data_IF_634530003489
#
_entry.id   IF_634530003489
#
_cell.length_a   1.000
_cell.length_b   1.000
_cell.length_c   1.000
_cell.angle_alpha   90.00
_cell.angle_beta   90.00
_cell.angle_gamma   90.00
#
_symmetry.space_group_name_H-M   'P 1'
#
loop_
_entity.id
_entity.type
_entity.pdbx_description
1 polymer ?
#
# COMPACT_ATOMS: atom_id res chain seq x y z
N UNK A 1 -12.66 38.13 -2.17
CA UNK A 1 -11.74 37.09 -2.72
C UNK A 1 -10.78 37.41 -2.02
N UNK A 2 -10.45 36.29 -0.54
CA UNK A 2 -9.18 36.08 -0.13
C UNK A 2 -8.82 35.13 -0.62
N UNK A 3 -7.31 35.21 -0.96
CA UNK A 3 -6.36 34.03 -1.08
C UNK A 3 -6.30 32.93 -0.23
N UNK A 4 -6.80 31.92 -0.32
CA UNK A 4 -6.78 30.67 0.38
C UNK A 4 -5.47 29.87 -0.16
N UNK A 5 -4.79 30.18 -0.26
CA UNK A 5 -3.25 29.41 -1.21
C UNK A 5 -2.28 29.06 -0.25
N UNK A 6 -2.91 28.95 1.16
CA UNK A 6 -1.75 27.96 1.86
C UNK A 6 -1.17 26.39 1.65
N UNK A 7 -0.46 26.51 0.42
CA UNK A 7 -0.07 25.26 0.04
C UNK A 7 0.42 24.18 1.25
N UNK A 8 -0.64 23.66 1.69
CA UNK A 8 -0.39 22.53 2.84
C UNK A 8 0.37 21.26 1.99
N UNK A 9 0.23 20.97 0.86
CA UNK A 9 1.24 19.84 0.69
C UNK A 9 2.82 19.85 0.82
N UNK A 10 3.09 19.07 1.44
CA UNK A 10 5.05 19.08 1.30
C UNK A 10 5.25 18.91 -0.01
N UNK A 11 6.08 19.67 -0.88
CA UNK A 11 6.40 19.16 -2.08
C UNK A 11 7.30 18.24 -2.28
N UNK A 12 7.60 17.33 -2.76
CA UNK A 12 8.15 16.15 -2.35
C UNK A 12 8.24 14.92 -0.72
N UNK A 13 6.83 14.76 -0.68
CA UNK A 13 6.98 13.95 0.54
C UNK A 13 7.77 12.58 0.76
N UNK A 14 8.56 12.30 1.04
CA UNK A 14 9.05 11.13 1.45
C UNK A 14 8.42 10.63 2.19
N UNK A 15 7.19 9.34 1.48
CA UNK A 15 6.61 8.75 2.31
C UNK A 15 7.41 7.08 3.00
N UNK A 16 8.57 6.88 2.72
CA UNK A 16 9.58 6.06 2.92
C UNK A 16 10.34 6.72 3.95
N UNK A 17 10.90 7.95 4.29
CA UNK A 17 12.26 8.74 4.84
C UNK A 17 13.18 7.89 4.59
N UNK A 18 13.42 7.85 2.95
CA UNK A 18 14.41 7.38 2.60
C UNK A 18 15.84 8.45 3.30
N UNK A 19 15.85 9.49 2.89
CA UNK A 19 16.52 10.67 3.52
C UNK A 19 17.23 10.00 4.96
N UNK A 20 16.20 10.48 5.78
CA UNK A 20 16.53 9.93 7.38
C UNK A 20 17.45 8.61 7.35
N UNK A 21 16.75 8.04 6.91
CA UNK A 21 17.29 6.41 6.76
C UNK A 21 18.52 6.54 6.50
N UNK A 22 18.97 7.22 5.26
CA UNK A 22 19.87 7.20 4.63
C UNK A 22 21.14 7.92 6.17
N UNK A 23 21.23 8.75 6.87
CA UNK A 23 21.63 9.50 7.73
C UNK A 23 22.33 9.04 8.56
N UNK A 24 20.90 7.52 9.35
CA UNK A 24 20.99 6.50 9.97
C UNK A 24 22.07 5.41 9.43
N UNK A 25 22.20 5.10 8.36
CA UNK A 25 22.75 4.06 7.69
C UNK A 25 24.36 4.40 7.45
N UNK A 26 24.47 5.70 7.13
CA UNK A 26 25.67 6.61 7.68
C UNK A 26 26.49 6.40 8.49
N UNK A 27 25.47 6.64 9.72
CA UNK A 27 25.77 6.86 11.32
C UNK A 27 26.46 5.56 11.82
N UNK A 28 25.37 4.06 11.29
CA UNK A 28 25.63 2.56 11.53
C UNK A 28 26.76 2.81 10.96
N UNK A 29 27.77 3.04 9.81
CA UNK A 29 28.66 2.07 9.56
C UNK A 29 30.29 3.21 10.05
N UNK A 30 29.50 4.63 10.37
CA UNK A 30 30.79 5.11 11.19
C UNK A 30 31.01 4.32 12.84
N UNK A 31 29.37 4.47 13.42
CA UNK A 31 30.00 3.71 14.70
C UNK A 31 30.19 1.77 14.94
N UNK A 32 30.56 1.49 13.25
CA UNK A 32 30.27 0.09 13.30
C UNK A 32 31.80 -0.28 14.06
N UNK A 33 32.41 -1.19 14.50
CA UNK A 33 33.45 -2.13 14.77
C UNK A 33 34.57 -2.83 13.59
N UNK A 34 34.94 -1.49 12.71
CA UNK A 34 35.21 -2.23 11.77
C UNK A 34 36.64 -1.08 11.55
N UNK A 35 37.28 -1.51 10.65
CA UNK A 35 38.88 -0.10 10.33
C UNK A 35 38.31 0.34 9.59
N UNK A 36 38.99 1.52 9.70
CA UNK A 36 38.75 2.82 9.25
C UNK A 36 38.85 2.61 7.73
N UNK A 37 39.75 2.03 6.80
CA UNK A 37 39.75 2.01 5.64
C UNK A 37 38.85 1.32 5.23
N UNK A 38 37.94 0.49 5.37
CA UNK A 38 36.78 -0.06 4.91
C UNK A 38 35.99 1.00 5.12
N UNK A 39 35.30 2.05 5.82
CA UNK A 39 34.54 3.02 6.57
C UNK A 39 34.74 4.03 5.21
N UNK A 40 36.31 4.32 5.22
CA UNK A 40 36.20 5.51 4.07
C UNK A 40 36.20 4.69 2.72
N UNK A 41 36.54 3.39 2.01
CA UNK A 41 36.22 2.39 1.08
C UNK A 41 34.83 2.69 0.77
N UNK A 42 33.85 2.27 1.67
CA UNK A 42 32.46 2.37 1.25
C UNK A 42 31.80 3.80 1.01
N UNK A 43 32.29 4.70 2.12
CA UNK A 43 31.89 6.26 2.08
C UNK A 43 32.31 6.75 -0.11
N UNK A 44 33.86 6.29 0.21
CA UNK A 44 34.00 7.12 -1.26
C UNK A 44 33.14 6.46 -2.71
N UNK A 45 32.80 4.64 -2.32
CA UNK A 45 32.03 4.05 -3.04
C UNK A 45 31.08 4.85 -3.46
N UNK A 46 29.78 4.98 -2.62
CA UNK A 46 28.61 5.38 -2.50
C UNK A 46 28.53 7.06 -3.28
N UNK A 47 29.93 7.48 -2.61
CA UNK A 47 30.13 8.91 -2.97
C UNK A 47 30.05 8.64 -4.62
N UNK A 48 31.06 8.17 -5.31
CA UNK A 48 31.90 8.13 -6.71
C UNK A 48 30.13 7.64 -7.56
N UNK A 49 29.57 6.50 -7.08
CA UNK A 49 28.01 6.12 -7.60
C UNK A 49 27.24 7.19 -7.61
N UNK A 50 27.70 8.03 -6.72
CA UNK A 50 26.20 9.13 -6.36
C UNK A 50 26.44 10.17 -7.61
N UNK A 51 27.65 10.57 -7.52
CA UNK A 51 28.14 11.89 -8.58
C UNK A 51 28.05 10.83 -10.08
N UNK A 52 28.63 10.01 -10.01
CA UNK A 52 28.66 9.35 -11.62
C UNK A 52 27.55 8.65 -11.94
N UNK A 53 26.61 8.07 -11.38
CA UNK A 53 25.93 7.21 -12.05
C UNK A 53 24.14 8.00 -11.62
N UNK A 54 24.15 8.81 -10.83
CA UNK A 54 22.48 9.69 -9.94
C UNK A 54 22.35 8.72 -9.43
N UNK A 55 22.89 7.62 -8.26
CA UNK A 55 22.31 6.76 -7.56
C UNK A 55 21.58 7.35 -6.62
N UNK A 56 19.87 7.03 -6.84
CA UNK A 56 19.23 7.16 -6.15
C UNK A 56 19.26 7.00 -4.31
N UNK A 57 18.52 7.43 -3.50
CA UNK A 57 18.64 7.66 -2.18
C UNK A 57 18.98 5.82 -1.79
N UNK A 58 17.72 5.76 -2.20
CA UNK A 58 17.36 4.46 -1.86
C UNK A 58 18.08 3.50 -2.13
N UNK A 59 18.85 3.38 -3.23
CA UNK A 59 20.31 2.18 -3.31
C UNK A 59 21.37 2.62 -2.82
N UNK A 60 21.91 4.16 -2.23
CA UNK A 60 22.67 4.42 -1.57
C UNK A 60 22.71 3.55 0.19
N UNK A 61 21.39 3.68 0.46
CA UNK A 61 21.37 3.08 2.22
C UNK A 61 21.27 1.76 1.60
N UNK A 62 20.49 0.87 0.31
CA UNK A 62 21.68 -0.07 0.39
C UNK A 62 22.79 -0.44 0.51
N UNK A 63 23.43 0.25 -0.70
CA UNK A 63 25.17 0.12 -0.15
C UNK A 63 25.79 0.24 1.06
N UNK A 64 25.60 1.14 1.60
CA UNK A 64 26.00 1.42 3.34
C UNK A 64 25.46 0.07 4.16
N UNK A 65 24.12 -0.36 3.91
CA UNK A 65 23.95 -1.58 4.96
C UNK A 65 24.61 -2.54 4.53
N UNK A 66 24.69 -3.16 3.30
CA UNK A 66 25.28 -4.01 2.78
C UNK A 66 26.65 -4.39 2.99
N UNK A 67 27.61 -2.96 2.25
CA UNK A 67 28.77 -3.33 2.62
C UNK A 67 29.32 -2.87 4.34
N UNK A 68 28.84 -2.45 4.73
CA UNK A 68 28.55 -2.29 6.02
C UNK A 68 28.98 -3.86 7.12
N UNK A 69 27.72 -4.94 6.61
CA UNK A 69 27.73 -6.15 6.72
C UNK A 69 28.81 -6.73 5.94
N UNK A 70 29.16 -7.01 4.97
CA UNK A 70 30.06 -7.44 4.66
C UNK A 70 31.39 -7.01 5.23
N UNK A 71 31.95 -5.79 5.73
CA UNK A 71 32.46 -5.28 6.30
C UNK A 71 33.07 -5.73 7.53
N UNK A 72 31.90 -5.78 8.58
CA UNK A 72 31.84 -6.44 9.80
C UNK A 72 32.28 -7.76 9.82
N UNK A 73 32.06 -8.76 8.58
CA UNK A 73 32.47 -10.50 8.44
C UNK A 73 33.78 -10.53 7.95
N UNK A 74 34.54 -8.90 7.52
CA UNK A 74 35.54 -9.19 6.77
C UNK A 74 36.85 -8.96 7.73
N UNK A 75 37.39 -10.00 8.14
CA UNK A 75 38.79 -9.66 9.07
C UNK A 75 39.69 -8.47 8.65
N UNK A 76 39.45 -8.14 7.61
CA UNK A 76 40.45 -7.64 6.73
C UNK A 76 39.99 -6.24 5.67
N UNK A 77 40.67 -5.24 5.45
CA UNK A 77 40.32 -4.39 4.50
C UNK A 77 40.45 -4.89 3.24
N UNK A 78 39.00 -4.50 2.78
CA UNK A 78 38.69 -4.97 1.00
C UNK A 78 39.67 -4.61 0.22
N UNK A 79 40.82 -3.45 -0.13
CA UNK A 79 41.49 -3.51 -0.79
C UNK A 79 42.90 -4.85 -0.64
N UNK A 80 42.83 -5.35 0.24
CA UNK A 80 43.85 -6.34 0.66
C UNK A 80 43.17 -7.86 0.77
N UNK A 81 41.97 -8.09 0.75
CA UNK A 81 41.51 -9.24 0.41
C UNK A 81 41.75 -10.02 -0.61
N UNK A 82 41.64 -11.29 -0.10
CA UNK A 82 42.03 -12.55 -1.39
C UNK A 82 40.80 -12.80 -2.21
N UNK A 83 40.94 -13.72 -2.97
CA UNK A 83 39.75 -14.54 -3.20
C UNK A 83 39.54 -15.22 -1.99
N UNK A 84 40.26 -16.37 -1.28
CA UNK A 84 40.02 -16.92 -0.43
C UNK A 84 39.20 -16.45 0.67
N UNK A 85 39.55 -15.09 1.04
CA UNK A 85 39.21 -14.58 2.17
C UNK A 85 37.54 -14.08 1.79
N UNK A 86 37.30 -13.56 0.38
CA UNK A 86 35.76 -13.43 -0.07
C UNK A 86 35.23 -14.88 -0.07
N UNK A 87 36.21 -16.36 -0.47
CA UNK A 87 35.00 -17.20 -0.26
C UNK A 87 34.71 -17.66 1.19
N UNK A 88 35.49 -17.19 1.78
CA UNK A 88 34.94 -17.21 3.73
C UNK A 88 33.84 -16.52 3.92
N UNK A 89 34.48 -14.71 3.34
CA UNK A 89 32.90 -13.72 3.96
C UNK A 89 31.67 -14.69 3.24
N UNK A 90 31.08 -15.31 1.96
CA UNK A 90 30.44 -15.54 1.66
C UNK A 90 29.94 -16.54 1.56
N UNK A 91 30.64 -17.52 2.61
CA UNK A 91 30.27 -18.55 3.46
C UNK A 91 29.53 -18.04 4.41
N UNK A 92 30.13 -17.29 5.24
CA UNK A 92 29.85 -17.11 6.99
C UNK A 92 28.28 -15.78 6.32
N UNK A 93 28.35 -14.82 5.30
CA UNK A 93 27.01 -14.21 5.18
C UNK A 93 26.01 -14.91 4.45
N UNK A 94 26.15 -16.30 3.92
CA UNK A 94 25.18 -17.34 3.30
C UNK A 94 24.92 -18.00 5.00
N UNK A 95 25.44 -18.18 5.47
CA UNK A 95 25.00 -19.31 6.84
C UNK A 95 24.91 -18.60 7.93
N UNK A 96 24.99 -17.02 8.09
CA UNK A 96 24.45 -16.29 9.00
C UNK A 96 22.88 -16.31 9.32
N UNK A 97 23.00 -15.93 10.42
CA UNK A 97 21.20 -16.04 10.71
C UNK A 97 20.86 -14.72 10.94
N UNK A 98 19.84 -14.47 10.31
CA UNK A 98 18.70 -13.24 10.41
C UNK A 98 17.53 -13.37 11.01
N UNK A 99 17.27 -12.28 11.97
CA UNK A 99 16.28 -12.08 12.73
C UNK A 99 15.37 -11.47 11.88
N UNK A 100 14.00 -11.94 11.85
CA UNK A 100 12.93 -11.85 10.80
C UNK A 100 11.55 -11.62 12.08
N UNK A 101 11.68 -10.21 12.88
CA UNK A 101 10.65 -10.68 14.19
C UNK A 101 11.14 -11.18 15.21
N UNK A 102 10.41 -12.06 15.44
CA UNK A 102 10.89 -13.36 16.41
C UNK A 102 11.29 -14.75 15.98
N UNK A 103 11.34 -14.45 15.02
CA UNK A 103 12.09 -15.74 14.01
C UNK A 103 13.52 -15.57 13.36
N UNK A 104 14.30 -16.67 13.79
CA UNK A 104 15.63 -17.00 13.33
C UNK A 104 15.38 -17.73 12.18
N UNK A 105 16.13 -17.34 10.66
CA UNK A 105 16.47 -17.68 9.27
C UNK A 105 17.09 -17.88 9.07
N UNK A 106 17.72 -18.54 7.82
CA UNK A 106 18.64 -18.02 7.07
C UNK A 106 18.38 -17.04 5.88
N UNK A 107 19.49 -16.31 5.08
CA UNK A 107 19.64 -15.37 4.25
C UNK A 107 18.19 -16.23 3.36
N UNK A 108 17.67 -15.24 2.66
CA UNK A 108 17.11 -15.96 1.57
C UNK A 108 18.00 -16.03 0.15
N UNK A 109 17.53 -16.60 -0.41
CA UNK A 109 18.32 -16.52 -2.39
C UNK A 109 18.40 -15.05 -2.60
N UNK A 110 17.08 -14.37 -2.23
CA UNK A 110 17.28 -12.42 -2.96
C UNK A 110 18.37 -11.95 -2.18
N UNK A 111 18.50 -12.51 -0.71
CA UNK A 111 19.44 -11.90 -0.03
C UNK A 111 20.80 -12.25 -0.29
N UNK A 112 20.67 -13.08 -0.34
CA UNK A 112 22.36 -13.86 -1.45
C UNK A 112 22.53 -13.47 -2.40
N UNK A 113 21.46 -13.35 -3.72
CA UNK A 113 22.14 -12.43 -4.58
C UNK A 113 22.37 -10.79 -4.05
N UNK A 114 21.88 -10.41 -3.67
CA UNK A 114 22.25 -8.93 -3.33
C UNK A 114 23.46 -8.66 -2.50
N UNK A 115 24.01 -9.53 -1.59
CA UNK A 115 25.13 -9.34 -1.39
C UNK A 115 26.40 -10.02 -2.33
N UNK A 116 26.01 -10.76 -3.42
CA UNK A 116 27.04 -11.01 -4.21
C UNK A 116 27.42 -10.02 -5.24
N UNK A 117 25.45 -9.50 -5.70
CA UNK A 117 25.83 -8.33 -6.71
C UNK A 117 26.72 -7.21 -6.19
N UNK A 118 25.86 -7.07 -5.29
CA UNK A 118 26.81 -5.65 -4.55
C UNK A 118 28.28 -5.66 -4.43
N UNK A 119 28.46 -6.51 -4.14
CA UNK A 119 29.82 -7.22 -3.61
C UNK A 119 30.68 -7.34 -5.01
N UNK A 120 30.49 -7.47 -6.16
CA UNK A 120 30.90 -8.08 -7.20
C UNK A 120 31.05 -6.41 -8.07
N UNK A 121 30.21 -5.32 -7.76
CA UNK A 121 30.18 -4.18 -8.36
C UNK A 121 30.53 -3.00 -7.34
N UNK A 122 31.10 -3.41 -5.95
CA UNK A 122 32.13 -2.81 -5.35
C UNK A 122 33.42 -3.34 -5.82
N UNK A 123 33.95 -4.55 -5.63
CA UNK A 123 35.31 -4.75 -6.18
C UNK A 123 35.47 -4.57 -7.51
N UNK A 124 34.63 -4.27 -8.71
CA UNK A 124 35.22 -3.91 -9.63
C UNK A 124 35.39 -2.58 -9.54
N UNK A 125 34.82 -1.60 -8.98
CA UNK A 125 35.55 -0.07 -8.87
C UNK A 125 36.46 0.48 -8.07
N UNK A 126 36.74 -0.77 -7.49
CA UNK A 126 37.89 -0.84 -5.94
C UNK A 126 38.74 -1.36 -6.46
N UNK A 127 39.14 -2.43 -7.29
CA UNK A 127 40.31 -2.96 -8.27
C UNK A 127 40.43 -2.08 -9.47
N UNK A 128 39.28 -1.07 -10.03
CA UNK A 128 39.32 -0.39 -11.36
C UNK A 128 39.33 -1.67 -12.43
N UNK A 129 38.86 -2.60 -12.22
CA UNK A 129 38.73 -3.67 -13.18
C UNK A 129 37.42 -4.17 -13.41
N UNK A 130 37.06 -5.01 -14.78
CA UNK A 130 35.86 -5.50 -14.96
C UNK A 130 35.68 -6.66 -14.78
N UNK A 131 36.46 -7.55 -14.71
CA UNK A 131 36.64 -8.82 -13.90
C UNK A 131 37.88 -9.13 -12.66
N UNK A 132 37.41 -8.59 -11.21
CA UNK A 132 38.34 -8.55 -10.40
C UNK A 132 38.68 -10.26 -9.77
N UNK A 133 39.68 -10.87 -10.24
CA UNK A 133 40.13 -12.17 -9.19
C UNK A 133 39.18 -12.69 -8.07
N UNK A 134 39.26 -11.71 -7.17
CA UNK A 134 38.61 -11.46 -6.30
C UNK A 134 37.00 -12.05 -6.35
N UNK A 135 36.17 -11.47 -7.22
CA UNK A 135 35.16 -11.85 -7.31
C UNK A 135 34.17 -12.13 -8.35
N UNK A 136 35.05 -12.38 -9.20
CA UNK A 136 35.11 -12.52 -10.61
C UNK A 136 34.00 -14.11 -10.84
N UNK A 137 34.69 -15.13 -10.10
CA UNK A 137 33.96 -16.53 -10.13
C UNK A 137 32.55 -16.29 -9.51
N UNK A 138 32.15 -15.49 -8.61
CA UNK A 138 30.84 -15.65 -7.35
C UNK A 138 29.82 -15.20 -8.59
N UNK A 139 29.23 -16.53 -8.49
CA UNK A 139 27.72 -17.10 -9.48
C UNK A 139 26.79 -16.53 -8.50
N UNK A 140 26.09 -15.37 -8.54
CA UNK A 140 24.84 -14.33 -7.78
C UNK A 140 23.68 -15.69 -7.87
N UNK A 141 23.38 -16.10 -6.72
CA UNK A 141 21.93 -17.25 -6.60
C UNK A 141 21.10 -16.53 -7.92
N UNK A 142 20.57 -17.38 -8.48
CA UNK A 142 19.20 -16.63 -9.22
C UNK A 142 17.89 -17.04 -8.48
N UNK A 143 17.07 -16.13 -8.16
CA UNK A 143 15.97 -16.46 -7.36
C UNK A 143 15.12 -16.50 -8.83
N UNK A 144 14.19 -17.87 -7.96
CA UNK A 144 12.94 -17.52 -8.70
C UNK A 144 12.03 -16.63 -8.80
N UNK A 145 11.39 -16.30 -9.74
CA UNK A 145 10.32 -15.34 -9.78
C UNK A 145 8.92 -16.14 -8.92
N UNK A 146 8.97 -15.34 -7.74
CA UNK A 146 7.33 -15.80 -7.11
C UNK A 146 5.84 -16.04 -8.01
N UNK A 147 5.98 -17.36 -8.48
CA UNK A 147 4.55 -17.43 -9.17
C UNK A 147 3.62 -16.82 -8.15
N UNK A 148 2.45 -16.04 -8.57
CA UNK A 148 1.18 -15.94 -7.66
C UNK A 148 0.17 -17.17 -7.71
N UNK A 149 0.30 -17.75 -6.30
CA UNK A 149 -1.13 -18.66 -6.49
C UNK A 149 -2.07 -18.06 -6.50
N UNK A 150 -3.08 -18.87 -6.80
CA UNK A 150 -4.54 -18.44 -7.24
C UNK A 150 -5.24 -18.37 -5.11
N UNK A 151 -4.89 -18.99 -4.65
CA UNK A 151 -5.04 -18.88 -2.99
C UNK A 151 -4.57 -17.60 -2.54
N UNK A 152 -3.64 -16.82 -3.22
CA UNK A 152 -3.17 -15.90 -2.56
C UNK A 152 -3.56 -14.46 -3.03
N UNK A 153 -4.51 -14.55 -4.10
CA UNK A 153 -5.22 -13.30 -4.88
C UNK A 153 -6.06 -13.01 -4.34
N UNK A 154 -6.15 -11.49 -4.05
CA UNK A 154 -7.56 -10.88 -3.21
C UNK A 154 -8.24 -10.62 -4.16
N UNK A 155 -9.42 -10.98 -4.43
CA UNK A 155 -10.45 -10.46 -5.29
C UNK A 155 -11.92 -9.35 -4.62
N UNK A 156 -12.34 -8.78 -5.35
CA UNK A 156 -12.95 -7.72 -4.66
C UNK A 156 -13.70 -7.92 -3.40
N UNK A 157 -14.44 -9.13 -3.41
CA UNK A 157 -15.31 -9.35 -2.40
C UNK A 157 -14.32 -9.60 -1.24
N UNK A 158 -13.20 -9.49 -1.49
CA UNK A 158 -12.05 -9.88 0.14
C UNK A 158 -11.60 -8.41 0.45
N UNK A 159 -11.72 -7.70 -0.57
CA UNK A 159 -11.39 -5.98 -0.65
C UNK A 159 -12.29 -5.17 0.55
N UNK A 160 -13.80 -6.03 -0.11
CA UNK A 160 -15.36 -5.39 0.71
C UNK A 160 -15.37 -6.19 1.99
N UNK A 161 -14.64 -7.57 2.22
CA UNK A 161 -14.54 -8.00 4.14
C UNK A 161 -13.88 -7.09 3.93
N UNK A 162 -12.29 -6.85 3.92
CA UNK A 162 -10.80 -6.29 4.43
C UNK A 162 -11.91 -4.66 4.99
N UNK A 163 -12.63 -3.91 4.07
CA UNK A 163 -13.03 -2.60 4.22
C UNK A 163 -14.32 -2.24 5.02
N UNK A 164 -15.04 -3.04 5.16
CA UNK A 164 -16.17 -3.80 6.69
C UNK A 164 -15.49 -3.48 7.82
N UNK A 165 -14.20 -4.39 8.12
CA UNK A 165 -13.61 -4.34 9.12
C UNK A 165 -13.16 -2.70 9.41
N UNK A 166 -13.28 -1.70 8.93
CA UNK A 166 -12.85 -0.37 9.15
C UNK A 166 -13.65 0.33 10.03
N UNK A 167 -12.62 1.41 10.47
CA UNK A 167 -13.49 1.91 12.18
C UNK A 167 -13.38 3.89 11.67
N UNK A 168 -13.38 4.03 10.15
CA UNK A 168 -13.71 5.36 9.49
C UNK A 168 -13.57 5.35 8.22
N UNK A 169 -14.01 6.18 7.76
CA UNK A 169 -14.15 6.22 5.99
C UNK A 169 -13.08 6.26 5.26
N UNK A 170 -11.99 6.73 6.02
CA UNK A 170 -10.51 7.26 4.69
C UNK A 170 -10.24 5.32 5.25
N UNK A 171 -10.11 4.98 6.01
CA UNK A 171 -9.64 2.71 6.09
C UNK A 171 -10.61 2.21 5.38
N UNK A 172 -11.71 2.95 5.28
CA UNK A 172 -12.97 1.84 4.24
C UNK A 172 -12.27 2.54 2.80
N UNK A 173 -12.19 3.61 2.47
CA UNK A 173 -11.76 4.08 0.90
C UNK A 173 -10.29 3.18 0.64
N UNK A 174 -8.98 3.39 1.45
CA UNK A 174 -7.73 3.17 0.90
C UNK A 174 -8.09 1.71 0.59
N UNK A 175 -8.09 0.44 1.23
CA UNK A 175 -7.87 -0.32 0.52
C UNK A 175 -8.71 -0.72 -1.17
N UNK A 176 -10.13 -0.36 -0.89
CA UNK A 176 -10.53 -0.27 -2.15
C UNK A 176 -9.89 0.42 -3.60
N UNK A 177 -9.04 1.61 -3.06
CA UNK A 177 -8.85 2.79 -4.30
C UNK A 177 -7.42 1.88 -4.25
N UNK A 178 -6.68 1.63 -3.28
CA UNK A 178 -6.08 0.69 -3.82
C UNK A 178 -5.89 -0.46 -4.45
N UNK A 179 -6.88 -1.65 -4.57
CA UNK A 179 -6.89 -2.49 -5.19
C UNK A 179 -7.46 -2.14 -6.80
N UNK A 180 -8.74 -0.72 -6.55
CA UNK A 180 -9.22 -1.25 -8.05
C UNK A 180 -7.72 -0.16 -8.80
N UNK A 181 -7.15 0.79 -8.52
CA UNK A 181 -5.92 1.29 -9.18
C UNK A 181 -4.65 0.69 -9.58
N UNK A 182 -4.48 -0.21 -8.45
CA UNK A 182 -3.25 -1.19 -8.69
C UNK A 182 -2.14 -0.25 -8.30
N UNK A 183 -2.08 0.75 -7.87
CA UNK A 183 -1.23 1.42 -7.55
C UNK A 183 0.10 1.07 -6.70
N UNK A 184 0.98 1.16 -7.62
CA UNK A 184 2.19 1.31 -6.38
C UNK A 184 1.86 1.99 -5.02
N UNK A 185 2.31 2.21 -4.13
CA UNK A 185 2.46 3.02 -2.89
C UNK A 185 2.17 4.06 -2.71
N UNK A 186 3.09 4.51 -3.46
CA UNK A 186 4.11 5.74 -3.79
C UNK A 186 2.95 6.38 -4.19
N UNK A 187 2.58 6.16 -5.60
CA UNK A 187 1.87 7.01 -6.43
C UNK A 187 0.59 7.21 -5.46
N UNK A 188 -0.33 6.35 -4.92
CA UNK A 188 -1.35 6.45 -4.35
C UNK A 188 -1.16 7.28 -3.04
N UNK A 189 0.22 7.54 -2.11
CA UNK A 189 -0.19 7.93 -0.67
C UNK A 189 0.58 9.75 -0.96
N UNK A 190 1.08 10.04 -2.59
CA UNK A 190 1.46 11.19 -2.95
C UNK A 190 -0.01 12.02 -3.41
N UNK A 191 -0.97 11.07 -3.78
CA UNK A 191 -2.14 12.43 -4.05
C UNK A 191 -2.44 13.13 -3.26
N UNK A 192 -2.78 14.22 -4.07
CA UNK A 192 -3.57 15.61 -3.45
C UNK A 192 -5.12 15.61 -3.80
N UNK A 193 -5.83 16.06 -2.91
CA UNK A 193 -7.31 16.00 -3.35
C UNK A 193 -7.42 16.97 -4.71
N UNK A 194 -6.65 17.97 -5.43
CA UNK A 194 -6.90 18.36 -7.22
C UNK A 194 -6.48 16.87 -8.07
N UNK A 195 -5.82 16.26 -7.38
CA UNK A 195 -5.72 14.80 -8.20
C UNK A 195 -6.48 13.97 -8.25
N UNK A 196 -8.33 14.24 -8.13
CA UNK A 196 -9.34 13.87 -7.84
C UNK A 196 -10.08 14.30 -9.48
N UNK A 197 -10.46 13.94 -10.46
CA UNK A 197 -11.11 14.37 -11.10
C UNK A 197 -12.42 13.30 -11.59
N UNK A 198 -13.39 14.16 -11.22
CA UNK A 198 -15.39 13.43 -10.96
C UNK A 198 -15.48 13.42 -12.63
N UNK A 199 -15.54 12.06 -13.49
CA UNK A 199 -16.03 11.88 -14.80
C UNK A 199 -17.42 10.89 -14.72
N UNK A 200 -17.70 10.91 -15.58
CA UNK A 200 -19.12 10.21 -15.92
C UNK A 200 -20.44 10.82 -14.95
N UNK A 201 -20.37 12.19 -14.74
CA UNK A 201 -21.37 12.77 -13.43
C UNK A 201 -20.90 12.39 -12.58
N UNK A 202 -19.70 12.01 -11.92
CA UNK A 202 -19.79 11.96 -10.53
C UNK A 202 -19.71 10.17 -10.62
N UNK A 203 -19.81 9.18 -11.56
CA UNK A 203 -20.07 7.73 -11.17
C UNK A 203 -18.51 7.01 -11.26
N UNK A 204 -17.80 8.30 -11.82
CA UNK A 204 -16.57 7.27 -11.73
C UNK A 204 -15.24 8.29 -11.47
N UNK A 205 -14.25 7.86 -10.71
CA UNK A 205 -13.37 8.90 -10.63
C UNK A 205 -11.67 8.77 -11.42
N UNK A 206 -11.21 9.89 -12.08
CA UNK A 206 -10.06 9.44 -12.46
C UNK A 206 -9.24 9.99 -11.28
N UNK A 207 -7.79 9.40 -11.31
CA UNK A 207 -6.95 9.50 -10.31
C UNK A 207 -5.47 9.80 -10.98
N UNK A 208 -5.15 11.81 -11.28
CA UNK A 208 -3.90 11.70 -11.47
C UNK A 208 -2.64 11.53 -10.93
N UNK A 209 -1.63 10.81 -10.95
CA UNK A 209 -0.33 10.40 -10.21
C UNK A 209 0.09 11.27 -11.05
N UNK A 210 1.02 11.78 -9.79
CA UNK A 210 2.02 12.81 -10.31
C UNK A 210 3.51 12.10 -9.92
N UNK A 211 3.42 11.14 -9.57
CA UNK A 211 4.75 10.56 -9.45
C UNK A 211 4.72 9.30 -10.07
N UNK A 212 5.38 8.52 -10.98
CA UNK A 212 5.41 6.84 -11.32
C UNK A 212 7.33 6.81 -11.09
N UNK A 213 7.81 5.54 -10.95
CA UNK A 213 9.05 4.72 -10.94
C UNK A 213 9.11 5.06 -12.25
N UNK A 214 8.30 4.41 -13.52
CA UNK A 214 8.13 4.33 -14.92
C UNK A 214 7.79 5.16 -15.88
N UNK A 215 6.11 5.29 -15.93
CA UNK A 215 5.45 6.33 -16.70
C UNK A 215 4.06 6.47 -15.78
N UNK A 216 4.00 7.82 -16.23
CA UNK A 216 2.86 8.81 -14.93
C UNK A 216 1.35 8.08 -15.74
N UNK A 217 0.54 8.16 -14.97
CA UNK A 217 -0.85 7.52 -15.48
C UNK A 217 -2.09 8.03 -14.95
N UNK A 218 -3.37 8.37 -15.15
CA UNK A 218 -4.01 8.45 -14.84
C UNK A 218 -5.42 7.43 -14.64
N UNK A 219 -4.95 6.04 -13.82
CA UNK A 219 -6.19 5.03 -14.21
C UNK A 219 -7.94 5.49 -13.58
N UNK A 220 -8.67 5.21 -14.18
CA UNK A 220 -10.11 5.76 -13.99
C UNK A 220 -10.78 4.28 -12.58
N UNK A 221 -11.42 4.80 -11.87
CA UNK A 221 -12.07 3.87 -10.88
C UNK A 221 -13.53 3.89 -10.84
N UNK A 222 -14.22 3.18 -10.36
CA UNK A 222 -16.02 3.22 -10.62
C UNK A 222 -15.78 2.27 -9.35
N UNK A 223 -15.76 1.25 -8.99
CA UNK A 223 -16.64 0.71 -7.68
C UNK A 223 -15.84 1.18 -6.18
N UNK A 224 -14.84 1.43 -6.35
CA UNK A 224 -14.41 2.22 -5.19
C UNK A 224 -14.47 3.97 -5.37
N UNK A 225 -15.09 4.58 -6.15
CA UNK A 225 -15.39 6.06 -6.54
C UNK A 225 -16.26 6.53 -5.28
N UNK A 226 -17.21 5.59 -4.91
CA UNK A 226 -18.47 6.46 -3.70
C UNK A 226 -17.37 5.99 -2.29
N UNK A 227 -16.64 5.05 -2.06
CA UNK A 227 -15.79 5.06 -1.05
C UNK A 227 -14.86 6.49 -0.76
N UNK A 228 -14.49 6.77 -1.95
CA UNK A 228 -13.55 7.69 -1.68
C UNK A 228 -13.98 8.75 -1.74
N UNK A 229 -15.49 9.04 -2.60
CA UNK A 229 -16.27 10.58 -2.72
C UNK A 229 -16.35 10.79 -0.47
N UNK A 230 -17.18 9.41 -0.12
CA UNK A 230 -17.54 9.48 0.79
C UNK A 230 -16.17 10.03 2.19
N UNK A 231 -15.06 9.66 1.90
CA UNK A 231 -13.68 10.15 2.23
C UNK A 231 -13.56 11.73 2.14
N UNK A 232 -13.25 11.91 0.96
CA UNK A 232 -13.26 13.38 0.45
C UNK A 232 -14.36 14.16 1.08
N UNK A 233 -15.79 13.77 1.25
CA UNK A 233 -16.64 14.84 1.59
C UNK A 233 -16.43 14.76 3.70
N UNK A 234 -15.89 13.75 4.24
CA UNK A 234 -15.20 13.97 5.14
C UNK A 234 -13.90 14.37 6.14
N UNK A 235 -13.04 14.58 4.64
CA UNK A 235 -11.91 15.23 4.77
C UNK A 235 -11.55 16.31 5.29
N UNK A 236 -10.78 16.27 6.29
CA UNK A 236 -10.34 16.95 7.60
C UNK A 236 -9.89 18.56 7.25
N UNK A 237 -9.26 18.87 5.54
CA UNK A 237 -8.40 19.79 4.85
C UNK A 237 -9.05 19.76 3.34
N UNK A 238 -10.15 19.02 3.47
CA UNK A 238 -11.71 19.10 2.37
C UNK A 238 -11.09 20.53 1.26
N UNK A 239 -11.38 21.79 2.26
CA UNK A 239 -11.20 23.51 1.38
C UNK A 239 -9.94 23.49 0.74
N UNK A 240 -9.06 22.63 1.04
CA UNK A 240 -7.43 22.62 0.44
C UNK A 240 -7.09 21.42 -0.78
N UNK A 241 -7.05 22.15 -2.09
CA UNK A 241 -7.01 21.63 -3.11
C UNK A 241 -5.71 20.68 -2.87
N UNK A 242 -4.30 21.26 -2.45
CA UNK A 242 -3.20 20.83 -2.68
C UNK A 242 -3.18 19.92 -1.03
N UNK A 243 -4.18 19.72 -0.67
CA UNK A 243 -3.82 19.15 0.83
C UNK A 243 -3.37 17.43 0.31
N UNK A 244 -2.49 16.29 1.15
CA UNK A 244 -2.52 15.41 0.74
C UNK A 244 -3.91 14.61 0.59
N UNK A 245 -4.19 13.69 0.16
CA UNK A 245 -5.60 13.09 -0.03
C UNK A 245 -5.75 12.16 1.27
N UNK A 246 -4.59 11.45 1.53
CA UNK A 246 -4.56 10.30 2.55
C UNK A 246 -3.99 10.85 3.91
N UNK A 247 -4.48 11.23 4.91
CA UNK A 247 -3.80 12.01 5.95
C UNK A 247 -4.27 11.22 6.88
N UNK A 248 -3.00 11.39 8.41
CA UNK A 248 -3.32 10.81 9.20
C UNK A 248 -4.58 10.70 10.49
N UNK A 249 -5.40 9.80 10.77
CA UNK A 249 -6.51 10.10 11.78
C UNK A 249 -6.54 11.01 12.74
N UNK A 250 -5.47 10.85 13.67
CA UNK A 250 -4.56 11.30 14.97
C UNK A 250 -4.15 12.78 14.72
N UNK A 251 -3.70 12.83 13.36
CA UNK A 251 -2.50 14.44 13.03
C UNK A 251 -3.14 14.67 11.90
N UNK A 252 -4.31 15.35 11.73
CA UNK A 252 -5.44 15.20 10.57
C UNK A 252 -4.49 16.09 9.45
N UNK A 253 -3.60 17.04 9.73
CA UNK A 253 -2.75 17.81 9.03
C UNK A 253 -1.22 17.02 8.26
N UNK A 254 -1.61 15.93 8.86
CA UNK A 254 -0.24 15.16 8.56
C UNK A 254 -0.32 13.99 7.57
N UNK A 255 0.33 14.07 5.98
CA UNK A 255 -0.12 12.67 5.10
C UNK A 255 0.73 11.40 5.89
N UNK A 256 -0.19 10.63 5.09
CA UNK A 256 0.39 9.09 5.44
C UNK A 256 1.36 8.83 5.33
N UNK A 257 2.30 8.58 5.97
CA UNK A 257 3.55 7.31 5.56
C UNK A 257 3.46 5.76 5.23
N UNK A 258 4.43 5.24 4.45
CA UNK A 258 4.20 3.65 4.00
C UNK A 258 3.98 3.03 5.54
N UNK A 259 4.36 3.58 6.52
CA UNK A 259 4.51 2.88 7.91
C UNK A 259 3.22 2.71 8.46
N UNK A 260 2.55 3.97 8.28
CA UNK A 260 1.27 4.29 8.18
C UNK A 260 0.23 3.22 7.39
N UNK A 261 0.32 3.67 6.01
CA UNK A 261 -0.68 2.52 5.13
C UNK A 261 -0.12 0.87 5.52
N UNK A 262 0.90 0.50 5.84
CA UNK A 262 1.14 -0.98 6.15
C UNK A 262 0.54 -1.04 7.57
N UNK A 263 0.31 -0.43 8.35
CA UNK A 263 -0.54 -0.46 9.51
C UNK A 263 -1.95 -0.72 9.73
N UNK A 264 -2.31 0.38 8.32
CA UNK A 264 -3.52 0.23 8.18
C UNK A 264 -4.27 -1.48 7.69
N UNK A 265 -3.49 -1.41 6.60
CA UNK A 265 -3.62 -3.02 6.53
C UNK A 265 -3.69 -3.66 7.02
N UNK A 266 -2.60 -4.07 7.67
CA UNK A 266 -2.38 -5.25 9.23
C UNK A 266 -3.17 -5.19 9.91
N UNK A 267 -4.13 -3.87 10.43
CA UNK A 267 -4.82 -3.86 11.37
C UNK A 267 -6.08 -4.45 11.09
N UNK A 268 -6.42 -3.89 9.70
CA UNK A 268 -7.75 -4.07 8.59
C UNK A 268 -7.82 -5.71 8.44
N UNK A 269 -6.51 -6.36 8.07
CA UNK A 269 -6.43 -7.89 7.72
C UNK A 269 -6.46 -8.35 9.19
N UNK A 270 -6.20 -8.26 10.51
CA UNK A 270 -6.47 -8.53 11.57
C UNK A 270 -7.92 -8.99 12.22
N UNK A 271 -8.41 -7.82 12.23
CA UNK A 271 -9.94 -7.46 12.47
C UNK A 271 -11.19 -7.93 11.22
N UNK A 272 -10.61 -8.17 9.56
CA UNK A 272 -11.60 -8.89 9.05
C UNK A 272 -11.68 -10.18 9.19
N UNK A 273 -10.13 -11.56 9.95
CA UNK A 273 -9.82 -12.57 9.17
C UNK A 273 -10.02 -13.48 8.64
N UNK A 274 -9.14 -12.58 7.64
CA UNK A 274 -8.59 -12.57 6.19
C UNK A 274 -7.29 -13.52 6.16
N UNK A 275 -7.14 -14.71 5.61
CA UNK A 275 -5.75 -15.67 5.42
C UNK A 275 -5.02 -14.76 4.67
N UNK A 276 -5.23 -14.17 3.28
CA UNK A 276 -5.09 -13.88 2.34
C UNK A 276 -3.52 -12.89 2.39
N UNK A 277 -2.81 -12.80 1.69
CA UNK A 277 -1.76 -12.08 2.53
C UNK A 277 -2.32 -10.69 1.86
N UNK A 278 -2.41 -9.31 2.74
CA UNK A 278 -3.01 -8.11 2.89
C UNK A 278 -1.41 -6.91 2.66
N UNK A 279 -0.76 -6.88 1.42
CA UNK A 279 -0.11 -5.66 1.06
C UNK A 279 0.13 -5.18 0.14
N UNK A 280 0.27 -3.89 -0.25
CA UNK A 280 0.22 -3.20 -1.63
C UNK A 280 0.90 -3.90 -2.88
N UNK A 281 1.77 -4.61 -2.97
CA UNK A 281 2.66 -5.37 -4.08
C UNK A 281 1.18 -6.51 -4.34
N UNK A 282 0.44 -7.05 -3.42
CA UNK A 282 -0.65 -8.00 -3.60
C UNK A 282 -1.67 -7.64 -3.87
N UNK A 283 -2.44 -6.25 -3.64
CA UNK A 283 -3.03 -5.60 -3.83
C UNK A 283 -3.01 -5.61 -5.64
N UNK A 284 -1.62 -4.81 -5.68
CA UNK A 284 -1.73 -4.23 -7.29
C UNK A 284 -1.89 -5.96 -8.05
N UNK A 285 -0.90 -6.94 -7.84
CA UNK A 285 -0.81 -8.32 -8.79
C UNK A 285 -2.48 -8.77 -9.25
N UNK A 286 -3.40 -8.63 -7.25
CA UNK A 286 -4.51 -9.03 -7.63
C UNK A 286 -5.49 -8.64 -9.01
N UNK A 287 -5.50 -7.08 -8.62
CA UNK A 287 -5.70 -6.05 -9.56
C UNK A 287 -5.54 -6.21 -11.03
N UNK A 288 -3.95 -6.54 -11.00
CA UNK A 288 -3.39 -7.07 -12.51
C UNK A 288 -4.40 -8.06 -13.11
N UNK A 289 -4.50 -8.99 -12.57
CA UNK A 289 -4.89 -10.44 -12.64
C UNK A 289 -6.63 -10.40 -12.94
N UNK A 290 -7.58 -9.61 -12.22
CA UNK A 290 -8.67 -9.14 -12.65
C UNK A 290 -8.84 -8.44 -13.60
N UNK A 291 -7.99 -7.65 -13.94
CA UNK A 291 -8.15 -6.16 -15.26
C UNK A 291 -7.18 -7.51 -16.14
N UNK A 292 -6.78 -8.64 -16.60
CA UNK A 292 -6.36 -9.15 -17.22
C UNK A 292 -7.58 -9.90 -18.10
N UNK A 293 -8.48 -9.73 -17.33
CA UNK A 293 -10.09 -10.71 -18.05
C UNK A 293 -10.69 -10.10 -18.97
N UNK A 294 -10.52 -8.55 -19.12
CA UNK A 294 -11.05 -7.26 -19.67
C UNK A 294 -9.90 -6.74 -20.55
N UNK A 295 -8.68 -6.24 -20.57
CA UNK A 295 -7.94 -5.54 -21.10
C UNK A 295 -6.64 -6.44 -21.91
N UNK A 296 -6.72 -5.80 -22.91
CA UNK A 296 -5.42 -6.24 -23.38
C UNK A 296 -3.52 -6.55 -22.68
N UNK A 297 -2.78 -7.28 -23.05
CA UNK A 297 -1.37 -7.11 -22.19
C UNK A 297 -0.94 -5.32 -22.83
N UNK A 298 -1.14 -4.65 -23.86
CA UNK A 298 -0.75 -3.28 -24.15
C UNK A 298 -1.65 -2.97 -23.10
N UNK A 299 -3.41 -2.79 -23.30
CA UNK A 299 -3.90 -1.58 -22.43
C UNK A 299 -3.37 -1.58 -20.50
N UNK A 300 -3.14 -3.13 -20.46
CA UNK A 300 -2.99 -3.37 -18.93
C UNK A 300 -1.69 -3.34 -18.78
N UNK A 301 -0.59 -2.81 -19.71
CA UNK A 301 0.80 -2.52 -19.05
C UNK A 301 0.33 -0.74 -19.34
N UNK A 302 -0.50 -0.51 -20.17
CA UNK A 302 -0.69 0.97 -20.02
C UNK A 302 -1.42 1.31 -18.67
N UNK A 303 -2.45 0.86 -18.30
CA UNK A 303 -2.89 1.02 -17.03
C UNK A 303 -2.12 1.01 -15.76
N UNK A 304 -1.40 0.01 -16.04
CA UNK A 304 -0.32 -0.42 -14.43
C UNK A 304 1.14 0.70 -14.99
N UNK A 305 1.21 1.53 -15.78
CA UNK A 305 2.61 1.85 -16.04
C UNK A 305 3.94 0.98 -16.12
N UNK A 306 3.30 -0.10 -16.46
CA UNK A 306 4.57 -1.21 -16.96
C UNK A 306 5.33 -0.10 -18.67
N UNK A 307 6.22 -0.78 -18.76
CA UNK A 307 7.12 -0.32 -20.47
C UNK A 307 6.33 -1.70 -20.83
N UNK A 308 6.03 -1.36 -22.23
CA UNK A 308 5.56 -2.19 -23.15
C UNK A 308 6.66 -3.77 -23.48
N UNK A 309 7.96 -3.08 -23.10
CA UNK A 309 9.09 -4.48 -23.09
C UNK A 309 8.92 -5.16 -21.98
N UNK A 310 8.26 -5.08 -20.79
CA UNK A 310 8.39 -5.30 -19.33
C UNK A 310 7.78 -6.86 -19.74
N UNK A 311 8.19 -7.87 -19.04
CA UNK A 311 8.37 -8.99 -18.63
C UNK A 311 6.83 -9.29 -17.33
N UNK A 312 7.01 -7.89 -17.11
CA UNK A 312 6.04 -8.34 -15.32
C UNK A 312 4.65 -8.71 -15.47
N UNK A 313 4.06 -8.34 -17.01
CA UNK A 313 2.77 -9.16 -17.31
C UNK A 313 2.67 -10.79 -17.07
N UNK A 314 3.66 -11.81 -17.63
CA UNK A 314 4.01 -13.06 -17.29
C UNK A 314 4.01 -14.01 -15.88
N UNK A 315 3.72 -12.78 -14.59
CA UNK A 315 3.29 -13.40 -13.51
C UNK A 315 2.20 -12.95 -13.01
N UNK A 316 1.29 -12.53 -14.13
CA UNK A 316 0.28 -12.39 -13.35
C UNK A 316 -0.87 -13.00 -14.60
N UNK A 317 -0.76 -13.12 -15.70
CA UNK A 317 -1.71 -13.17 -17.00
C UNK A 317 -1.32 -15.10 -16.93
N UNK A 318 -2.07 -15.78 -16.87
CA UNK A 318 -1.85 -17.10 -17.14
C UNK A 318 -2.91 -17.04 -18.13
N UNK A 319 -2.70 -17.50 -19.70
CA UNK A 319 -3.92 -17.54 -20.68
C UNK A 319 -3.92 -19.00 -19.98
N UNK A 320 -5.28 -18.87 -20.43
CA UNK A 320 -6.40 -20.56 -19.78
C UNK A 320 -7.06 -19.88 -21.56
N UNK A 321 -6.70 -21.43 -22.16
CA UNK A 321 -6.96 -21.77 -23.22
C UNK A 321 -8.91 -21.31 -23.76
N UNK A 322 -9.25 -22.30 -22.65
CA UNK A 322 -10.96 -21.94 -22.83
C UNK A 322 -11.24 -20.78 -22.36
N UNK A 323 -10.30 -19.50 -21.96
CA UNK A 323 -10.93 -18.29 -21.74
C UNK A 323 -10.82 -17.45 -23.68
N UNK A 324 -9.43 -17.75 -23.67
CA UNK A 324 -8.78 -17.24 -24.91
C UNK A 324 -10.30 -17.64 -26.07
N UNK A 325 -10.57 -18.93 -26.79
CA UNK A 325 -11.59 -19.22 -26.91
C UNK A 325 -12.84 -19.02 -27.01
N UNK A 326 -12.90 -18.69 -25.47
CA UNK A 326 -14.64 -17.89 -25.04
C UNK A 326 -14.79 -16.34 -25.51
N UNK A 327 -13.68 -15.71 -25.14
CA UNK A 327 -13.20 -14.40 -25.96
C UNK A 327 -13.85 -14.06 -27.42
N UNK A 328 -13.15 -15.03 -27.94
CA UNK A 328 -13.31 -15.62 -29.88
C UNK A 328 -15.05 -15.59 -29.59
N UNK A 329 -15.74 -16.63 -29.12
CA UNK A 329 -16.84 -16.77 -29.70
C UNK A 329 -17.85 -15.46 -28.65
N UNK A 330 -17.48 -14.69 -28.16
CA UNK A 330 -18.30 -13.52 -27.66
C UNK A 330 -18.11 -12.41 -28.71
N UNK A 331 -16.25 -12.19 -29.37
CA UNK A 331 -16.43 -11.00 -30.62
C UNK A 331 -17.55 -11.75 -31.68
N UNK A 332 -17.02 -13.21 -32.08
CA UNK A 332 -18.02 -13.54 -33.33
C UNK A 332 -19.39 -13.28 -32.94
N UNK A 333 -20.18 -12.82 -31.61
CA UNK A 333 -21.81 -12.96 -31.11
C UNK A 333 -22.40 -14.24 -30.80
N UNK A 334 -21.36 -15.41 -30.74
CA UNK A 334 -21.86 -16.37 -30.99
C UNK A 334 -22.32 -17.18 -29.55
N UNK A 335 -21.07 -16.05 -28.34
CA UNK A 335 -21.60 -16.20 -26.99
C UNK A 335 -21.94 -14.75 -26.57
N UNK A 336 -23.31 -14.31 -26.08
CA UNK A 336 -23.79 -13.75 -24.83
C UNK A 336 -22.56 -12.93 -24.21
N UNK A 337 -22.20 -11.93 -24.30
CA UNK A 337 -21.42 -11.19 -23.13
C UNK A 337 -22.07 -11.67 -21.72
N UNK A 338 -21.40 -12.89 -21.15
CA UNK A 338 -22.21 -12.84 -19.87
C UNK A 338 -22.06 -11.49 -19.15
N UNK A 339 -23.32 -10.46 -18.86
CA UNK A 339 -23.00 -9.53 -17.59
C UNK A 339 -23.30 -10.04 -16.80
N UNK A 340 -22.65 -11.34 -16.42
CA UNK A 340 -23.15 -12.04 -15.07
C UNK A 340 -22.06 -12.77 -14.47
N UNK A 341 -22.17 -11.47 -13.56
CA UNK A 341 -21.51 -11.94 -11.67
C UNK A 341 -21.03 -10.23 -10.83
N UNK A 342 -21.39 -9.55 -11.63
CA UNK A 342 -21.04 -7.98 -11.42
C UNK A 342 -22.34 -7.50 -10.41
N UNK A 343 -23.78 -8.08 -10.58
CA UNK A 343 -24.74 -6.92 -10.39
C UNK A 343 -24.62 -6.56 -8.13
N UNK A 344 -24.57 -8.29 -7.99
CA UNK A 344 -24.16 -7.90 -6.23
C UNK A 344 -23.28 -7.00 -5.51
N UNK A 345 -21.92 -6.85 -6.65
CA UNK A 345 -20.74 -5.73 -6.06
C UNK A 345 -20.39 -4.17 -7.00
N UNK A 346 -21.36 -4.04 -7.24
CA UNK A 346 -21.91 -2.56 -7.92
C UNK A 346 -21.82 -1.74 -6.83
N UNK A 347 -21.47 -0.24 -6.74
CA UNK A 347 -21.94 0.62 -5.82
C UNK A 347 -23.48 0.85 -5.72
N UNK A 348 -24.59 0.52 -4.62
CA UNK A 348 -25.78 0.57 -4.28
C UNK A 348 -26.42 2.33 -4.69
N UNK A 349 -27.03 2.20 -5.08
CA UNK A 349 -27.68 3.70 -4.85
C UNK A 349 -29.29 3.44 -4.06
N UNK A 350 -28.92 4.15 -2.95
CA UNK A 350 -30.09 4.67 -2.21
C UNK A 350 -31.00 4.76 -2.64
N UNK A 351 -32.28 3.87 -2.23
CA UNK A 351 -33.62 3.97 -2.73
C UNK A 351 -34.25 5.01 -2.30
N UNK A 352 -34.30 5.51 -1.03
CA UNK A 352 -34.25 6.59 -0.49
C UNK A 352 -34.46 7.93 -0.97
N UNK A 353 -33.00 8.04 -0.72
CA UNK A 353 -32.26 9.33 -0.93
C UNK A 353 -31.50 9.59 -2.21
N UNK A 354 -31.37 8.52 -2.90
CA UNK A 354 -30.43 8.65 -4.49
C UNK A 354 -28.77 8.84 -4.18
N UNK A 355 -28.32 8.66 -3.25
CA UNK A 355 -26.70 9.15 -3.01
C UNK A 355 -26.34 7.27 -3.48
N UNK A 356 -25.29 7.54 -4.55
CA UNK A 356 -24.48 6.31 -4.45
C UNK A 356 -23.92 5.60 -3.09
N UNK A 357 -23.50 4.60 -3.01
CA UNK A 357 -23.54 4.14 -1.53
C UNK A 357 -21.48 3.81 -2.00
N UNK A 358 -21.36 3.49 -1.23
CA UNK A 358 -20.09 2.43 -1.47
C UNK A 358 -20.08 0.99 -1.26
N UNK A 359 -19.50 -0.13 -1.95
CA UNK A 359 -19.92 -1.16 -1.61
C UNK A 359 -19.56 -1.63 -0.38
N UNK A 360 -20.28 -2.64 0.30
CA UNK A 360 -20.47 -3.08 1.42
C UNK A 360 -20.56 -2.02 2.32
N UNK A 361 -21.55 -1.25 2.68
CA UNK A 361 -22.24 -0.55 3.89
C UNK A 361 -23.34 -1.42 3.52
N UNK A 362 -23.94 -1.60 4.72
CA UNK A 362 -25.34 -1.75 4.94
C UNK A 362 -26.62 -0.95 5.35
N UNK A 363 -25.88 0.58 5.65
CA UNK A 363 -26.73 1.72 5.79
C UNK A 363 -25.97 3.04 4.69
N UNK A 364 -26.91 3.65 4.15
CA UNK A 364 -26.56 4.95 3.41
C UNK A 364 -25.69 5.78 4.28
N UNK A 365 -24.95 6.14 3.60
CA UNK A 365 -23.53 6.95 3.85
C UNK A 365 -24.11 8.46 4.42
N UNK A 366 -25.14 8.79 3.74
CA UNK A 366 -25.84 10.38 3.86
C UNK A 366 -27.23 10.30 4.65
N UNK A 367 -28.07 9.34 4.53
CA UNK A 367 -29.30 9.70 5.27
C UNK A 367 -29.61 8.31 6.32
N UNK A 368 -28.37 7.26 5.92
CA UNK A 368 -28.45 6.57 7.58
C UNK A 368 -29.21 5.57 7.68
N UNK A 369 -30.59 5.62 6.50
CA UNK A 369 -31.52 4.14 6.54
C UNK A 369 -30.87 3.49 5.93
N UNK A 370 -31.17 1.73 6.12
CA UNK A 370 -30.36 0.91 5.37
C UNK A 370 -30.76 0.82 3.97
N UNK A 371 -29.89 0.04 3.23
CA UNK A 371 -30.10 0.20 1.51
C UNK A 371 -30.59 -1.07 1.06
N UNK A 372 -30.97 -2.36 2.20
CA UNK A 372 -31.89 -3.26 1.71
C UNK A 372 -33.15 -2.88 2.21
N UNK A 373 -34.85 -2.42 1.75
CA UNK A 373 -35.80 -2.11 1.93
C UNK A 373 -36.45 -3.12 2.84
N UNK A 374 -36.10 -4.91 2.66
CA UNK A 374 -36.68 -5.67 3.59
C UNK A 374 -35.74 -5.05 5.38
N UNK A 375 -34.70 -4.63 5.42
CA UNK A 375 -33.67 -4.65 6.62
C UNK A 375 -34.45 -3.22 6.74
N UNK A 376 -34.63 -2.53 5.92
CA UNK A 376 -35.11 -1.24 6.42
C UNK A 376 -36.85 -0.90 7.46
N UNK A 377 -37.57 -2.17 6.85
CA UNK A 377 -38.65 -2.18 8.09
C UNK A 377 -38.23 -2.88 8.89
N UNK A 378 -37.70 -4.04 9.57
CA UNK A 378 -37.00 -4.58 10.64
C UNK A 378 -36.49 -3.66 11.33
N UNK A 379 -35.40 -2.77 10.69
CA UNK A 379 -34.88 -1.95 11.61
C UNK A 379 -35.71 -0.91 12.39
N UNK A 380 -36.57 -0.24 11.14
CA UNK A 380 -38.03 1.11 11.73
C UNK A 380 -38.68 0.23 12.63
N UNK A 381 -39.15 -1.22 12.68
CA UNK A 381 -39.99 -1.63 13.44
C UNK A 381 -38.48 -1.69 14.98
N UNK A 382 -37.62 -2.20 15.01
CA UNK A 382 -36.67 -2.18 16.00
C UNK A 382 -36.37 -1.39 16.85
N UNK A 383 -36.49 0.15 15.88
CA UNK A 383 -36.45 1.35 16.30
C UNK A 383 -37.62 1.73 17.41
N UNK A 384 -38.62 1.74 16.60
CA UNK A 384 -40.18 1.82 17.32
C UNK A 384 -40.06 0.95 18.71
N UNK A 385 -39.67 0.01 18.92
CA UNK A 385 -39.86 -1.05 19.65
C UNK A 385 -38.86 -0.68 20.98
N UNK A 386 -37.35 -0.21 20.81
CA UNK A 386 -36.88 0.28 21.40
C UNK A 386 -36.45 1.56 22.18
N UNK A 387 -37.53 2.63 20.76
CA UNK A 387 -38.04 3.99 21.86
C UNK A 387 -38.98 3.78 22.68
N UNK A 388 -39.97 2.61 22.40
CA UNK A 388 -41.23 2.02 22.87
C UNK A 388 -41.05 1.72 24.54
N UNK A 389 -40.00 0.53 24.30
CA UNK A 389 -38.77 -0.01 25.52
C UNK A 389 -38.62 0.88 26.65
N UNK A 390 -38.15 2.13 25.86
CA UNK A 390 -37.12 3.19 26.83
C UNK A 390 -38.28 3.99 27.12
N UNK A 391 -39.13 4.47 26.94
CA UNK A 391 -40.29 5.31 27.56
C UNK A 391 -41.23 4.70 28.38
N UNK A 392 -41.10 3.07 28.29
CA UNK A 392 -41.53 2.33 29.31
C UNK A 392 -40.84 2.02 30.35
N UNK A 393 -39.63 1.63 30.31
CA UNK A 393 -38.85 1.63 31.30
C UNK A 393 -38.76 2.68 32.15
N UNK A 394 -38.56 4.10 31.48
CA UNK A 394 -38.38 5.73 31.80
C UNK A 394 -39.48 6.01 32.62
N UNK A 395 -40.85 5.09 32.04
CA UNK A 395 -42.25 5.52 32.95
C UNK A 395 -42.23 4.83 34.23
N UNK A 396 -41.67 4.23 34.15
CA UNK A 396 -41.74 2.61 35.59
C UNK A 396 -40.77 3.07 36.29
N UNK A 397 -39.48 3.79 35.94
CA UNK A 397 -38.64 3.73 36.49
C UNK A 397 -38.06 5.59 36.38
N UNK A 398 -39.35 6.70 36.92
CA UNK A 398 -39.37 7.67 36.65
C UNK A 398 -38.57 8.61 37.56
N UNK A 399 -38.74 7.87 39.43
CA UNK A 399 -37.93 8.18 40.24
C UNK A 399 -36.40 8.27 39.99
N UNK A 400 -36.03 7.06 39.63
CA UNK A 400 -34.73 6.47 40.12
C UNK A 400 -34.18 7.36 38.46
N UNK A 401 -34.57 7.74 37.12
CA UNK A 401 -34.19 8.36 36.26
C UNK A 401 -34.00 9.84 36.65
N UNK A 402 -35.11 10.59 37.18
CA UNK A 402 -35.17 11.67 38.03
C UNK A 402 -33.92 12.04 38.92
N UNK A 403 -33.48 10.79 40.26
CA UNK A 403 -32.28 11.07 40.94
C UNK A 403 -31.16 10.95 40.13
N UNK A 404 -31.07 10.49 38.75
CA UNK A 404 -30.06 9.91 38.43
C UNK A 404 -29.36 11.19 37.77
N UNK A 405 -30.72 12.12 36.92
CA UNK A 405 -30.36 13.36 36.41
C UNK A 405 -29.92 14.59 37.02
N UNK A 406 -30.62 14.11 38.47
CA UNK A 406 -30.03 15.21 39.85
C UNK A 406 -28.41 14.96 40.50
N UNK A 407 -28.05 13.89 40.04
CA UNK A 407 -26.74 13.27 40.53
C UNK A 407 -25.91 13.69 39.38
N UNK A 408 -26.23 13.51 37.84
CA UNK A 408 -25.63 14.43 36.69
C UNK A 408 -25.14 15.69 36.96
N UNK A 409 -26.53 16.10 37.19
CA UNK A 409 -26.76 18.04 37.16
C UNK A 409 -25.17 18.26 38.58
N UNK A 410 -25.40 17.76 39.53
CA UNK A 410 -24.02 18.25 40.56
C UNK A 410 -23.19 17.94 40.52
N UNK A 411 -22.49 16.84 39.56
CA UNK A 411 -21.50 16.38 38.99
C UNK A 411 -21.06 17.61 37.77
N UNK A 412 -21.89 17.51 36.90
CA UNK A 412 -21.66 19.09 35.99
C UNK A 412 -20.77 19.97 36.92
N UNK A 413 -22.20 20.53 37.47
CA UNK A 413 -21.77 21.72 38.79
C UNK A 413 -20.88 21.78 39.17
N UNK A 414 -20.11 20.65 39.89
CA UNK A 414 -18.67 20.44 40.54
C UNK A 414 -17.52 20.61 39.80
N UNK A 415 -18.14 19.82 38.46
CA UNK A 415 -16.64 19.90 37.68
C UNK A 415 -16.43 21.52 37.00
N UNK A 416 -17.55 22.58 37.21
CA UNK A 416 -17.47 23.92 36.34
C UNK A 416 -16.66 24.98 37.41
N UNK A 417 -16.61 24.57 38.49
CA UNK A 417 -15.65 25.28 39.83
C UNK A 417 -14.29 24.71 39.65
#
# INVERSE_FOLDING_TARGET
>A
MKENSRDIGEPNFDIHKRRARRKSAERLLLEADICKRNKDLILRYVEYRTLAENLSVARQNKYLHYLRILAENLEKPFDKATKQDIEKLLGRIYQRDVYRGRTKKKPSKWTKYDFAVILKTFFKWLKKCEKPKETDWIKPPKPEAPRLRPDEILTWEDIVKLSKASMNSRDLAFPQVLWETGARIEELLTLELRDIERVNNGMALKLHFRKSKTEIRSPIIVRSAPALLNWIEKHPLREYKTAPLWVKIKRRDKPMDYSTARKILKDLKRRSGLDKPVNPHNFRKSSASFYSHYLSPAELKNRYGWRQSSKMLDIYCFPDEERVNGRILEFEGIKERKAKENAKMKPKKCVWCGKINPVGVDYCVLCKRPLDPEKNLLASQLTEIVDDSIREFAEKNSVLINEFVRFIKRRVEEGMT
#
